data_IF_380067989565
#
_entry.id   IF_380067989565
#
_cell.length_a   1.000
_cell.length_b   1.000
_cell.length_c   1.000
_cell.angle_alpha   90.00
_cell.angle_beta   90.00
_cell.angle_gamma   90.00
#
_symmetry.space_group_name_H-M   'P 1'
#
loop_
_entity.id
_entity.type
_entity.pdbx_description
1 polymer ?
#
# COMPACT_ATOMS: atom_id res chain seq x y z
N UNK A 1 20.11 -20.60 -10.07
CA UNK A 1 20.56 -21.72 -9.11
C UNK A 1 21.96 -21.93 -8.77
N UNK A 2 22.64 -21.67 -7.82
CA UNK A 2 23.69 -21.50 -7.35
C UNK A 2 23.70 -22.66 -6.14
N UNK A 3 24.20 -23.68 -6.48
CA UNK A 3 24.73 -25.11 -5.60
C UNK A 3 23.31 -25.48 -4.70
N UNK A 4 22.30 -25.33 -5.46
CA UNK A 4 20.68 -25.77 -4.39
C UNK A 4 20.45 -24.87 -3.49
N UNK A 5 21.04 -23.73 -3.23
CA UNK A 5 21.05 -23.09 -2.12
C UNK A 5 19.90 -21.75 -2.53
N UNK A 6 20.18 -21.31 -4.02
CA UNK A 6 19.68 -19.97 -4.01
C UNK A 6 18.67 -19.69 -5.26
N UNK A 7 17.40 -19.34 -5.42
CA UNK A 7 17.00 -19.08 -7.08
C UNK A 7 16.45 -17.84 -6.77
N UNK A 8 17.37 -16.90 -7.92
CA UNK A 8 16.94 -16.02 -8.46
C UNK A 8 15.94 -16.24 -9.71
N UNK A 9 14.30 -15.75 -9.23
CA UNK A 9 13.55 -15.78 -10.40
C UNK A 9 13.51 -14.47 -10.81
N UNK A 10 13.49 -14.19 -12.38
CA UNK A 10 12.56 -12.88 -12.67
C UNK A 10 11.15 -13.55 -12.95
N UNK A 11 10.21 -12.86 -12.04
CA UNK A 11 9.11 -13.61 -12.68
C UNK A 11 8.43 -13.18 -13.43
N UNK A 12 7.64 -14.10 -14.34
CA UNK A 12 6.66 -14.11 -15.96
C UNK A 12 6.29 -12.85 -16.17
N UNK A 13 6.91 -11.50 -17.41
CA UNK A 13 6.20 -10.05 -17.21
C UNK A 13 6.50 -9.13 -16.89
N UNK A 14 8.06 -9.43 -15.78
CA UNK A 14 9.10 -8.54 -15.56
C UNK A 14 10.28 -8.15 -16.37
N UNK A 15 10.11 -9.20 -17.27
CA UNK A 15 11.85 -9.15 -18.01
C UNK A 15 11.19 -10.02 -19.01
N UNK A 16 11.34 -9.74 -20.50
CA UNK A 16 10.63 -10.73 -21.70
C UNK A 16 11.75 -11.74 -21.96
N UNK A 17 12.84 -11.89 -21.30
CA UNK A 17 14.08 -12.65 -21.82
C UNK A 17 14.67 -13.29 -20.11
N UNK A 18 15.31 -14.54 -20.26
CA UNK A 18 16.53 -15.08 -18.99
C UNK A 18 17.40 -13.25 -18.76
N UNK A 19 17.58 -13.02 -17.33
CA UNK A 19 18.54 -12.38 -17.09
C UNK A 19 19.62 -13.04 -16.13
N UNK A 20 20.75 -12.74 -16.32
CA UNK A 20 21.87 -13.17 -15.54
C UNK A 20 22.04 -12.46 -14.33
N UNK A 21 21.76 -12.79 -12.91
CA UNK A 21 22.02 -12.43 -12.14
C UNK A 21 23.59 -12.83 -11.32
N UNK A 22 24.52 -11.94 -10.97
CA UNK A 22 25.81 -12.14 -10.46
C UNK A 22 25.60 -12.25 -9.02
N UNK A 23 25.45 -13.30 -7.76
CA UNK A 23 25.61 -13.27 -6.81
C UNK A 23 26.88 -12.97 -6.53
N UNK A 24 26.98 -12.67 -5.26
CA UNK A 24 28.59 -12.86 -4.26
C UNK A 24 28.06 -13.09 -2.56
N UNK A 25 28.14 -14.24 -2.08
CA UNK A 25 27.72 -14.50 -0.81
C UNK A 25 29.07 -14.03 0.20
N UNK A 26 28.82 -13.78 0.93
CA UNK A 26 29.08 -12.37 2.17
C UNK A 26 29.51 -13.74 3.35
N UNK A 27 30.27 -12.86 4.53
CA UNK A 27 30.68 -14.07 6.11
C UNK A 27 29.76 -13.28 6.74
N UNK A 28 29.38 -14.01 7.43
CA UNK A 28 28.23 -13.83 8.39
C UNK A 28 28.83 -12.43 9.59
N UNK A 29 30.18 -12.57 9.87
CA UNK A 29 30.71 -11.29 10.53
C UNK A 29 30.54 -9.76 9.94
N UNK A 30 30.15 -10.00 8.51
CA UNK A 30 29.86 -8.17 8.02
C UNK A 30 28.88 -8.21 8.40
N UNK A 31 27.88 -8.75 8.38
CA UNK A 31 26.42 -8.14 8.26
C UNK A 31 25.93 -8.96 9.51
N UNK A 32 25.81 -8.43 10.92
CA UNK A 32 25.25 -8.90 12.41
C UNK A 32 23.08 -9.35 11.93
N UNK A 33 23.23 -10.18 12.77
CA UNK A 33 21.52 -10.59 12.45
C UNK A 33 20.80 -9.10 13.84
N UNK A 34 19.44 -8.57 13.57
CA UNK A 34 18.77 -7.44 14.10
C UNK A 34 18.28 -8.31 15.27
N UNK A 35 18.43 -7.18 16.41
CA UNK A 35 17.80 -8.10 17.77
C UNK A 35 16.02 -8.84 16.97
N UNK A 36 16.75 -10.40 18.40
CA UNK A 36 15.14 -11.33 17.67
C UNK A 36 14.64 -11.59 16.93
N UNK A 37 15.79 -11.53 16.00
CA UNK A 37 15.62 -11.98 14.45
C UNK A 37 17.04 -13.28 14.76
N UNK A 38 16.90 -14.61 14.31
CA UNK A 38 17.83 -15.47 13.84
C UNK A 38 17.89 -15.49 11.86
N UNK A 39 19.54 -15.60 11.56
CA UNK A 39 19.64 -15.65 10.38
C UNK A 39 19.18 -17.03 10.21
N UNK A 40 18.34 -17.47 8.67
CA UNK A 40 18.15 -18.82 8.57
C UNK A 40 18.61 -18.91 6.90
N UNK A 41 19.33 -17.75 6.23
CA UNK A 41 20.16 -18.00 4.90
C UNK A 41 21.65 -17.22 4.95
N UNK A 42 22.13 -17.75 4.04
CA UNK A 42 23.53 -16.90 3.93
C UNK A 42 22.92 -15.72 3.23
N UNK A 43 24.16 -14.67 3.32
CA UNK A 43 23.94 -13.19 3.04
C UNK A 43 24.63 -13.13 1.48
N UNK A 44 23.99 -12.73 1.07
CA UNK A 44 23.82 -12.52 -0.72
C UNK A 44 23.86 -10.94 -1.25
N UNK A 45 24.85 -10.63 -2.06
CA UNK A 45 24.44 -9.42 -2.80
C UNK A 45 24.01 -9.69 -4.18
N UNK A 46 23.30 -9.58 -4.59
CA UNK A 46 22.53 -9.91 -5.82
C UNK A 46 22.83 -8.56 -6.97
N UNK A 47 23.43 -8.79 -8.38
CA UNK A 47 23.50 -7.62 -9.31
C UNK A 47 23.08 -8.09 -10.18
N UNK A 48 22.24 -7.74 -11.09
CA UNK A 48 21.36 -7.50 -11.98
C UNK A 48 22.60 -7.31 -13.14
N UNK A 49 23.04 -8.09 -14.03
CA UNK A 49 24.19 -7.96 -15.12
C UNK A 49 23.57 -7.15 -16.16
N UNK A 50 22.59 -7.01 -16.89
CA UNK A 50 21.72 -6.51 -17.42
C UNK A 50 20.32 -5.50 -17.37
N UNK A 51 20.60 -5.17 -15.73
CA UNK A 51 19.70 -3.87 -15.34
C UNK A 51 19.36 -2.89 -15.87
N UNK A 52 20.46 -2.53 -17.18
CA UNK A 52 20.16 -1.34 -17.97
C UNK A 52 19.17 -1.63 -18.92
N UNK A 53 18.87 -2.90 -18.90
CA UNK A 53 18.18 -2.83 -20.33
C UNK A 53 16.46 -2.92 -20.17
N UNK A 54 16.52 -3.31 -18.35
CA UNK A 54 15.02 -3.05 -17.85
C UNK A 54 15.13 -1.83 -16.44
N UNK A 55 14.83 -0.97 -16.69
CA UNK A 55 15.21 0.26 -15.71
C UNK A 55 14.14 0.02 -14.85
N UNK A 56 12.70 -0.11 -15.01
CA UNK A 56 12.15 -0.07 -14.25
C UNK A 56 11.17 -1.58 -13.41
N UNK A 57 11.76 -2.06 -13.33
CA UNK A 57 11.49 -3.96 -12.88
C UNK A 57 12.46 -4.09 -12.21
N UNK A 58 12.00 -4.36 -10.76
CA UNK A 58 12.70 -4.97 -9.80
C UNK A 58 12.33 -6.30 -9.66
N UNK A 59 13.96 -7.01 -9.54
CA UNK A 59 13.71 -8.06 -9.55
C UNK A 59 12.97 -9.20 -8.13
N UNK A 60 13.06 -10.01 -8.35
CA UNK A 60 12.39 -11.22 -7.12
C UNK A 60 13.63 -11.99 -7.00
N UNK A 61 13.95 -12.13 -5.74
CA UNK A 61 14.72 -12.97 -5.48
C UNK A 61 14.24 -13.87 -4.08
N UNK A 62 14.58 -15.51 -4.22
CA UNK A 62 14.19 -16.61 -3.57
C UNK A 62 15.65 -16.77 -2.45
N UNK A 63 15.62 -17.05 -1.34
CA UNK A 63 16.08 -17.83 -0.67
C UNK A 63 15.65 -19.31 0.24
N UNK A 64 16.84 -20.03 0.05
CA UNK A 64 16.33 -20.99 0.37
C UNK A 64 16.68 -21.05 1.79
N UNK A 65 16.06 -21.57 2.67
CA UNK A 65 16.35 -21.57 3.75
C UNK A 65 16.86 -23.12 4.68
N UNK A 66 17.13 -24.04 5.24
CA UNK A 66 17.45 -25.07 5.98
C UNK A 66 17.03 -25.33 7.20
N UNK A 67 16.16 -24.48 8.07
CA UNK A 67 16.13 -24.66 9.78
C UNK A 67 14.59 -25.09 9.82
N UNK A 68 14.38 -26.22 10.29
CA UNK A 68 12.95 -26.41 10.87
C UNK A 68 12.57 -25.20 11.59
N UNK A 69 11.92 -24.15 10.88
CA UNK A 69 11.75 -23.51 11.30
C UNK A 69 10.21 -23.10 10.92
N UNK A 70 8.90 -22.49 11.82
CA UNK A 70 7.69 -22.36 11.30
C UNK A 70 7.72 -21.23 9.72
N UNK A 71 7.32 -21.79 8.60
CA UNK A 71 7.39 -21.07 7.69
C UNK A 71 7.18 -19.65 7.39
N UNK A 72 5.72 -19.34 8.57
CA UNK A 72 5.52 -18.36 8.79
C UNK A 72 6.17 -17.34 9.59
N UNK A 73 6.95 -17.76 9.64
CA UNK A 73 8.25 -17.20 10.78
C UNK A 73 9.35 -16.25 9.93
N UNK A 74 9.18 -16.29 9.20
CA UNK A 74 10.70 -16.26 7.85
C UNK A 74 10.48 -14.96 7.00
N UNK A 75 11.35 -13.79 7.26
CA UNK A 75 11.35 -13.00 6.10
C UNK A 75 12.44 -12.58 5.20
N UNK A 76 12.21 -12.40 4.26
CA UNK A 76 14.04 -11.45 3.52
C UNK A 76 13.73 -9.91 4.08
N UNK A 77 14.84 -9.56 4.11
CA UNK A 77 15.48 -8.62 4.54
C UNK A 77 16.52 -7.91 3.77
N UNK A 78 16.86 -6.56 3.07
CA UNK A 78 17.30 -5.68 2.73
C UNK A 78 18.10 -5.50 3.71
N UNK A 79 19.79 -5.64 3.51
CA UNK A 79 20.76 -4.42 4.43
C UNK A 79 21.23 -3.14 3.54
N UNK A 80 20.32 -2.30 4.61
CA UNK A 80 21.17 -0.17 4.08
C UNK A 80 22.17 -0.20 4.57
N UNK A 81 22.86 -0.34 3.52
CA UNK A 81 24.52 0.40 4.20
C UNK A 81 24.62 1.44 4.32
N UNK A 82 23.57 2.48 3.99
CA UNK A 82 23.70 3.81 4.80
C UNK A 82 23.00 3.88 6.14
N UNK A 83 22.61 2.90 6.58
CA UNK A 83 21.84 3.33 8.10
C UNK A 83 22.70 2.08 8.85
N UNK A 84 23.29 1.00 8.16
CA UNK A 84 24.07 -0.18 8.56
C UNK A 84 22.63 -0.42 9.39
N UNK A 85 21.73 -1.12 9.04
CA UNK A 85 20.42 -1.92 9.52
C UNK A 85 19.78 -2.81 8.31
N UNK A 86 19.32 -3.64 8.92
CA UNK A 86 18.03 -4.87 8.09
C UNK A 86 17.02 -4.05 8.39
N UNK A 87 16.61 -3.91 6.50
CA UNK A 87 15.12 -4.11 6.20
C UNK A 87 14.41 -4.59 5.90
N UNK A 88 13.44 -5.12 6.37
CA UNK A 88 12.71 -6.30 6.03
C UNK A 88 11.12 -6.06 4.74
N UNK A 89 11.55 -7.12 4.34
CA UNK A 89 10.44 -7.12 2.76
C UNK A 89 9.54 -7.53 3.06
N UNK A 90 8.11 -7.88 2.12
CA UNK A 90 7.21 -8.64 1.96
C UNK A 90 7.20 -9.71 1.72
N UNK A 91 7.62 -10.72 2.76
CA UNK A 91 7.91 -12.07 2.11
C UNK A 91 6.82 -13.69 1.73
N UNK A 92 6.62 -13.53 0.73
CA UNK A 92 6.32 -15.16 0.46
C UNK A 92 7.23 -16.37 1.01
N UNK A 93 6.22 -17.40 1.83
CA UNK A 93 7.03 -18.55 1.56
C UNK A 93 6.51 -19.13 1.42
N UNK A 94 7.22 -20.77 0.95
CA UNK A 94 7.09 -21.81 -0.11
C UNK A 94 7.54 -22.94 0.62
N UNK A 95 6.53 -23.34 1.65
CA UNK A 95 7.15 -24.08 2.83
C UNK A 95 7.36 -25.52 1.89
N UNK A 96 6.51 -26.09 1.48
CA UNK A 96 7.44 -27.23 0.39
C UNK A 96 8.32 -27.41 -0.53
N UNK A 97 9.06 -26.27 -0.40
CA UNK A 97 10.19 -26.40 -1.26
C UNK A 97 11.36 -25.49 -0.58
N UNK A 98 11.00 -25.08 0.87
CA UNK A 98 11.68 -24.46 1.70
C UNK A 98 12.37 -23.11 1.06
N UNK A 99 11.46 -21.91 0.13
CA UNK A 99 11.85 -21.01 0.33
C UNK A 99 11.06 -19.76 1.00
N UNK A 100 11.77 -18.84 1.03
CA UNK A 100 11.36 -17.36 1.25
C UNK A 100 11.63 -16.77 0.51
N UNK A 101 10.85 -15.63 -0.81
CA UNK A 101 11.04 -14.99 -1.76
C UNK A 101 10.34 -13.88 -1.52
N UNK A 102 11.37 -12.58 -1.96
CA UNK A 102 10.94 -10.96 -1.60
C UNK A 102 11.47 -10.16 -2.89
N UNK A 103 10.29 -9.35 -3.10
CA UNK A 103 10.93 -8.52 -4.43
C UNK A 103 12.49 -7.44 -3.59
N UNK A 104 13.11 -7.16 -4.73
CA UNK A 104 14.22 -6.14 -3.77
C UNK A 104 14.05 -5.15 -4.11
N UNK A 105 14.26 -4.07 -3.37
CA UNK A 105 14.26 -2.59 -3.94
C UNK A 105 14.71 -1.80 -5.30
N UNK A 106 16.52 -2.75 -4.76
CA UNK A 106 17.45 -2.35 -5.83
C UNK A 106 18.17 -3.31 -6.33
N UNK A 107 18.97 -2.38 -7.73
CA UNK A 107 19.71 -3.39 -9.16
C UNK A 107 20.63 -4.56 -7.76
N UNK A 108 21.25 -3.45 -7.20
CA UNK A 108 22.28 -4.11 -6.46
C UNK A 108 22.00 -4.57 -4.68
N UNK A 109 21.42 -5.39 -4.12
CA UNK A 109 20.59 -5.49 -3.18
C UNK A 109 21.35 -6.81 -2.05
N UNK A 110 22.13 -6.59 -0.65
CA UNK A 110 22.23 -7.55 0.12
C UNK A 110 21.10 -8.07 0.83
N UNK A 111 21.31 -8.98 0.35
CA UNK A 111 19.88 -9.89 1.04
C UNK A 111 20.19 -10.61 2.02
N UNK A 112 19.29 -11.32 3.03
CA UNK A 112 19.26 -12.56 3.98
C UNK A 112 17.89 -12.67 4.05
N UNK A 113 17.46 -13.94 4.62
CA UNK A 113 16.32 -14.23 5.65
C UNK A 113 16.23 -14.83 6.49
N UNK A 114 15.55 -13.98 7.63
CA UNK A 114 15.77 -14.27 8.85
C UNK A 114 14.44 -14.83 9.87
N UNK A 115 14.08 -15.62 10.51
CA UNK A 115 13.43 -16.47 11.37
C UNK A 115 12.97 -15.38 12.41
N UNK A 116 11.88 -14.72 12.74
CA UNK A 116 11.76 -13.84 14.03
C UNK A 116 11.91 -15.58 15.11
N UNK A 117 11.96 -15.32 16.27
CA UNK A 117 12.44 -15.56 17.59
C UNK A 117 10.79 -15.39 17.85
N UNK A 118 10.51 -16.27 19.38
CA UNK A 118 9.03 -16.13 19.13
C UNK A 118 8.46 -15.13 19.85
N UNK A 119 7.53 -14.48 19.62
CA UNK A 119 7.13 -13.10 19.97
C UNK A 119 8.13 -11.75 19.05
N UNK A 120 8.97 -11.86 18.53
CA UNK A 120 9.64 -10.98 17.77
C UNK A 120 8.90 -10.64 16.39
N UNK A 121 7.97 -11.33 16.55
CA UNK A 121 7.38 -10.43 14.82
C UNK A 121 5.80 -11.21 14.50
N UNK A 122 4.93 -10.50 14.00
CA UNK A 122 3.62 -11.40 13.74
C UNK A 122 3.57 -11.97 12.68
N UNK A 123 3.56 -13.43 13.02
CA UNK A 123 3.25 -14.24 11.76
C UNK A 123 2.40 -14.14 11.21
N UNK A 124 2.62 -14.11 9.57
CA UNK A 124 1.49 -14.15 8.71
C UNK A 124 0.12 -15.65 8.57
N UNK A 125 -1.01 -15.16 8.20
CA UNK A 125 -1.84 -16.50 8.23
C UNK A 125 -1.07 -17.60 7.30
N UNK A 126 -2.02 -18.47 7.90
CA UNK A 126 -1.55 -19.86 6.98
C UNK A 126 -3.13 -20.19 6.26
N UNK A 127 -2.44 -20.43 4.59
CA UNK A 127 -3.75 -21.17 3.93
C UNK A 127 -3.93 -22.53 4.20
N UNK A 128 -5.24 -22.90 4.80
CA UNK A 128 -5.68 -23.78 5.14
C UNK A 128 -6.40 -24.73 4.15
N UNK A 129 -6.76 -24.31 3.28
CA UNK A 129 -7.71 -25.12 1.74
C UNK A 129 -7.16 -24.76 0.64
N UNK A 130 -7.46 -25.59 -0.39
CA UNK A 130 -6.92 -25.30 -1.89
C UNK A 130 -7.71 -24.57 -2.92
N UNK A 131 -8.93 -23.80 -2.10
CA UNK A 131 -10.00 -22.93 -2.93
C UNK A 131 -9.23 -22.00 -3.24
N UNK A 132 -9.56 -21.80 -4.50
CA UNK A 132 -9.08 -20.63 -5.11
C UNK A 132 -9.73 -19.09 -5.34
N UNK A 133 -9.10 -17.99 -5.40
CA UNK A 133 -9.81 -16.99 -4.62
C UNK A 133 -10.84 -16.50 -5.76
N UNK A 134 -11.51 -15.77 -5.06
CA UNK A 134 -12.52 -15.25 -6.55
C UNK A 134 -12.13 -14.38 -7.41
N UNK A 135 -12.42 -14.62 -8.72
CA UNK A 135 -11.77 -13.99 -10.10
C UNK A 135 -13.20 -12.72 -10.31
N UNK A 136 -12.49 -11.40 -10.69
CA UNK A 136 -13.56 -10.98 -11.11
C UNK A 136 -12.71 -9.77 -11.95
N UNK A 137 -13.77 -9.04 -13.00
CA UNK A 137 -12.78 -8.69 -14.22
C UNK A 137 -12.61 -7.35 -13.26
N UNK A 138 -10.72 -7.14 -13.54
CA UNK A 138 -10.52 -6.11 -12.81
C UNK A 138 -8.94 -6.11 -13.18
N UNK A 139 -8.52 -4.97 -13.08
CA UNK A 139 -6.84 -4.52 -14.08
C UNK A 139 -5.79 -5.19 -13.13
N UNK A 140 -5.84 -4.95 -11.74
CA UNK A 140 -5.13 -5.99 -10.58
C UNK A 140 -5.97 -5.96 -9.41
N UNK A 141 -5.46 -6.71 -8.55
CA UNK A 141 -5.96 -7.46 -7.00
C UNK A 141 -5.01 -7.64 -6.14
N UNK A 142 -5.12 -7.28 -5.32
CA UNK A 142 -4.22 -8.04 -3.82
C UNK A 142 -4.95 -7.51 -3.06
N UNK A 143 -4.71 -8.59 -2.16
CA UNK A 143 -5.23 -9.44 -0.96
C UNK A 143 -3.78 -9.39 0.09
N UNK A 144 -3.53 -8.74 1.50
CA UNK A 144 -2.74 -8.44 1.96
C UNK A 144 -3.42 -8.43 3.26
N UNK A 145 -2.41 -9.44 4.39
CA UNK A 145 -2.09 -9.66 6.02
C UNK A 145 -1.14 -8.52 6.53
N UNK A 146 -2.24 -7.58 7.26
CA UNK A 146 -1.81 -6.25 7.06
C UNK A 146 -0.69 -6.08 8.31
N UNK A 147 -0.81 -6.84 9.62
CA UNK A 147 0.35 -7.12 10.12
C UNK A 147 1.33 -7.81 10.38
N UNK A 148 1.12 -9.01 9.31
CA UNK A 148 2.91 -9.86 8.81
C UNK A 148 2.76 -8.74 7.57
N UNK A 149 2.45 -8.23 6.58
CA UNK A 149 2.33 -7.30 5.55
C UNK A 149 2.50 -8.92 4.25
N UNK A 150 2.12 -10.38 4.45
CA UNK A 150 2.04 -11.14 3.90
C UNK A 150 1.18 -10.91 2.43
N UNK A 151 1.69 -11.71 1.18
CA UNK A 151 0.48 -11.25 0.09
C UNK A 151 -0.08 -12.22 0.14
N UNK A 152 -1.69 -12.74 0.38
CA UNK A 152 -2.49 -13.61 0.55
C UNK A 152 -3.00 -14.34 -1.13
N UNK A 153 -3.09 -13.32 -1.72
CA UNK A 153 -3.86 -13.24 -3.26
C UNK A 153 -3.21 -11.97 -4.13
N UNK A 154 -2.79 -12.26 -4.98
CA UNK A 154 -2.02 -11.27 -6.49
C UNK A 154 -2.70 -12.03 -7.81
N UNK A 155 -3.53 -10.69 -8.49
CA UNK A 155 -3.65 -10.30 -9.76
C UNK A 155 -3.09 -9.46 -10.32
N UNK A 156 -1.94 -9.79 -11.13
CA UNK A 156 -1.25 -7.91 -11.86
C UNK A 156 -0.71 -7.15 -11.26
N UNK A 157 -0.25 -7.23 -10.56
CA UNK A 157 0.11 -6.73 -9.04
C UNK A 157 1.34 -5.41 -9.24
N UNK A 158 1.85 -5.58 -10.28
CA UNK A 158 3.02 -4.66 -10.47
C UNK A 158 3.31 -3.94 -11.67
N UNK A 159 1.75 -3.84 -12.62
CA UNK A 159 1.89 -2.39 -13.96
C UNK A 159 1.89 -1.48 -12.98
N UNK A 160 2.06 -0.31 -13.90
CA UNK A 160 1.90 0.62 -13.51
C UNK A 160 0.35 1.31 -13.37
N UNK A 161 -0.01 1.72 -12.06
CA UNK A 161 -1.79 1.92 -12.56
C UNK A 161 -2.10 3.55 -12.25
N UNK A 162 -2.89 4.01 -13.21
CA UNK A 162 -3.81 5.25 -12.87
C UNK A 162 -4.22 4.64 -11.43
N UNK A 163 -4.19 6.14 -10.10
CA UNK A 163 -4.42 6.10 -9.08
C UNK A 163 -6.03 6.18 -8.71
N UNK A 164 -6.14 7.21 -9.39
CA UNK A 164 -7.32 8.18 -9.14
C UNK A 164 -6.99 8.49 -7.49
N UNK A 165 -8.64 8.52 -7.45
CA UNK A 165 -8.76 9.58 -6.34
C UNK A 165 -7.76 8.56 -4.79
N UNK A 166 -8.02 7.31 -5.29
CA UNK A 166 -6.65 6.61 -4.14
C UNK A 166 -5.56 7.39 -3.54
N UNK A 167 -4.84 7.94 -4.57
CA UNK A 167 -3.88 9.62 -4.41
C UNK A 167 -4.19 9.83 -2.97
N UNK A 168 -5.34 9.85 -2.27
CA UNK A 168 -5.71 10.91 -1.35
C UNK A 168 -5.11 10.63 -0.31
N UNK A 169 -4.78 9.12 -0.18
CA UNK A 169 -4.89 8.44 1.27
C UNK A 169 -2.88 8.90 1.19
N UNK A 170 -1.96 9.27 -0.03
CA UNK A 170 -1.00 9.36 0.39
C UNK A 170 -0.88 10.47 0.55
N UNK A 171 -1.44 11.57 0.16
CA UNK A 171 -1.68 12.95 0.24
C UNK A 171 -2.24 13.17 1.53
N UNK A 172 -2.80 12.50 2.17
CA UNK A 172 -3.57 12.75 3.78
C UNK A 172 -2.35 12.14 4.51
N UNK A 173 -1.65 10.94 4.02
CA UNK A 173 -0.31 10.44 5.24
C UNK A 173 0.68 11.28 4.92
N UNK A 174 1.20 11.84 3.67
CA UNK A 174 2.09 13.13 3.23
C UNK A 174 2.07 14.36 4.28
N UNK A 175 0.87 14.84 4.32
CA UNK A 175 0.25 16.02 5.15
C UNK A 175 0.67 15.50 6.90
N UNK A 176 0.31 14.78 7.18
CA UNK A 176 0.39 14.33 8.45
C UNK A 176 2.33 14.32 8.81
N UNK A 177 2.96 13.39 7.92
CA UNK A 177 4.34 13.72 7.93
C UNK A 177 4.91 14.88 7.93
N UNK A 178 4.33 16.01 7.48
CA UNK A 178 5.26 16.99 7.57
C UNK A 178 4.42 17.92 8.37
N UNK A 179 3.44 17.04 9.25
CA UNK A 179 3.05 18.11 10.45
C UNK A 179 1.70 18.90 10.35
N UNK A 180 1.26 18.63 9.80
CA UNK A 180 0.03 19.57 9.21
C UNK A 180 -0.46 20.17 10.70
N UNK A 181 -1.24 21.11 11.06
CA UNK A 181 -2.14 21.27 11.96
C UNK A 181 -3.56 21.00 11.97
N UNK A 182 -4.11 19.99 12.53
CA UNK A 182 -5.39 19.39 12.02
C UNK A 182 -6.47 20.42 12.82
N UNK A 183 -6.31 20.86 14.12
CA UNK A 183 -6.86 21.53 14.85
C UNK A 183 -6.55 23.25 14.57
N UNK A 184 -5.51 23.42 13.19
CA UNK A 184 -5.82 25.01 13.03
C UNK A 184 -6.62 25.00 11.63
N UNK A 185 -7.68 26.55 11.95
CA UNK A 185 -8.03 26.66 10.50
C UNK A 185 -7.55 27.47 9.30
N UNK A 186 -7.82 26.88 8.13
CA UNK A 186 -7.36 27.37 6.74
C UNK A 186 -9.23 28.03 6.23
N UNK A 187 -8.35 29.33 5.84
CA UNK A 187 -9.55 29.57 4.88
C UNK A 187 -9.21 29.32 3.39
N UNK A 188 -10.69 28.90 2.94
CA UNK A 188 -10.63 28.45 1.59
C UNK A 188 -11.04 29.37 0.33
N UNK A 189 -10.18 29.17 -0.56
CA UNK A 189 -9.71 30.04 -1.64
C UNK A 189 -10.27 29.67 -3.32
N UNK A 190 -10.98 30.31 -4.00
CA UNK A 190 -10.66 30.11 -5.20
C UNK A 190 -9.56 29.39 -6.22
N UNK A 191 -8.58 29.81 -5.79
CA UNK A 191 -7.63 28.50 -6.21
C UNK A 191 -7.66 26.83 -5.59
N UNK A 192 -8.47 26.82 -4.70
CA UNK A 192 -8.87 25.38 -3.87
C UNK A 192 -9.60 24.79 -5.12
N UNK A 193 -10.09 25.32 -6.14
CA UNK A 193 -11.19 25.22 -6.46
C UNK A 193 -10.70 24.36 -7.55
N UNK A 194 -11.35 22.87 -7.73
CA UNK A 194 -10.81 21.63 -8.28
C UNK A 194 -12.39 20.92 -9.14
N UNK A 195 -11.93 20.20 -10.42
CA UNK A 195 -12.95 19.53 -11.35
C UNK A 195 -13.33 18.16 -10.61
N UNK A 196 -14.37 17.53 -10.36
CA UNK A 196 -14.83 16.37 -10.34
C UNK A 196 -15.66 16.30 -9.09
N UNK A 197 -15.42 15.07 -8.26
CA UNK A 197 -15.53 15.32 -6.87
C UNK A 197 -15.44 16.18 -5.93
N UNK A 198 -16.14 17.42 -5.14
CA UNK A 198 -16.10 18.23 -4.58
C UNK A 198 -16.66 18.62 -3.54
N UNK A 199 -16.56 19.21 -2.52
CA UNK A 199 -17.45 19.87 -1.27
C UNK A 199 -17.68 21.13 -1.41
N UNK A 200 -19.43 21.54 -0.88
CA UNK A 200 -19.51 22.69 -1.14
C UNK A 200 -18.63 23.83 -0.37
N UNK A 201 -17.72 24.44 -0.77
CA UNK A 201 -16.83 25.65 0.29
C UNK A 201 -17.17 26.49 -0.49
N UNK A 202 -17.52 27.54 -0.04
CA UNK A 202 -16.93 29.45 -0.98
C UNK A 202 -15.93 30.18 -0.50
N UNK A 203 -15.43 31.01 -1.49
CA UNK A 203 -14.50 31.58 -1.11
C UNK A 203 -14.26 32.58 -0.08
N UNK A 204 -13.51 32.52 0.78
CA UNK A 204 -13.51 33.24 2.48
C UNK A 204 -13.72 32.39 3.37
N UNK A 205 -14.38 30.79 3.30
CA UNK A 205 -14.72 29.90 4.35
C UNK A 205 -13.88 29.77 5.44
N UNK A 206 -14.25 29.85 6.29
CA UNK A 206 -12.69 29.38 7.37
C UNK A 206 -13.13 28.09 7.77
N UNK A 207 -12.54 27.37 7.93
CA UNK A 207 -12.50 25.93 7.95
C UNK A 207 -11.65 24.70 8.86
N UNK A 208 -11.97 24.16 9.86
CA UNK A 208 -10.49 23.72 10.48
C UNK A 208 -10.12 22.25 9.31
N UNK A 209 -8.56 22.22 9.78
CA UNK A 209 -8.08 21.43 8.87
C UNK A 209 -8.24 19.86 8.70
N UNK A 210 -8.93 19.14 10.17
CA UNK A 210 -9.60 18.19 10.28
C UNK A 210 -11.04 18.07 9.25
N UNK A 211 -11.56 19.23 9.50
CA UNK A 211 -12.86 18.97 8.05
C UNK A 211 -12.22 18.99 6.74
N UNK A 212 -11.39 19.32 6.25
CA UNK A 212 -10.61 18.91 5.26
C UNK A 212 -10.56 17.74 5.21
N UNK A 213 -9.74 17.66 5.98
CA UNK A 213 -9.73 15.71 5.76
C UNK A 213 -10.35 14.73 5.75
N UNK A 214 -11.60 15.01 6.71
CA UNK A 214 -12.76 14.24 6.36
C UNK A 214 -13.08 14.33 5.16
N UNK A 215 -13.60 15.75 4.35
CA UNK A 215 -14.23 16.21 3.45
C UNK A 215 -13.31 15.29 2.07
N UNK A 216 -11.60 15.38 2.21
CA UNK A 216 -10.84 14.30 1.38
C UNK A 216 -11.33 13.30 1.05
N UNK A 217 -11.53 12.59 2.97
CA UNK A 217 -11.15 10.95 2.51
C UNK A 217 -13.05 10.47 2.56
N UNK A 218 -13.88 10.97 3.00
CA UNK A 218 -14.89 10.95 2.89
C UNK A 218 -15.76 10.95 1.69
N UNK A 219 -15.88 12.20 1.23
CA UNK A 219 -16.24 12.22 -0.10
C UNK A 219 -15.73 12.34 -0.89
N UNK A 220 -14.26 11.89 -0.76
CA UNK A 220 -13.39 12.12 -2.00
C UNK A 220 -13.16 13.86 -2.58
N UNK A 221 -13.29 14.60 -2.20
CA UNK A 221 -13.37 15.89 -2.23
C UNK A 221 -12.11 16.55 -3.10
N UNK A 222 -11.55 17.00 -4.03
CA UNK A 222 -10.50 17.40 -4.66
C UNK A 222 -10.28 18.99 -4.00
N UNK A 223 -11.14 19.62 -3.87
CA UNK A 223 -10.98 20.68 -3.69
C UNK A 223 -10.67 20.85 -2.09
N UNK A 224 -10.80 19.94 -1.18
CA UNK A 224 -10.74 19.65 0.00
C UNK A 224 -9.07 19.31 0.25
N UNK A 225 -8.56 18.03 -0.84
CA UNK A 225 -7.30 17.24 -0.94
C UNK A 225 -6.07 18.27 -1.51
N UNK A 226 -6.38 19.32 -2.19
CA UNK A 226 -6.24 20.93 -2.53
C UNK A 226 -5.64 21.65 -1.05
N UNK A 227 -6.97 22.03 -0.04
CA UNK A 227 -6.46 22.29 1.07
C UNK A 227 -5.92 21.72 2.21
N UNK A 228 -5.90 20.82 1.96
CA UNK A 228 -4.98 19.67 3.49
C UNK A 228 -3.48 19.67 2.72
N UNK A 229 -3.16 19.52 1.19
CA UNK A 229 -1.82 19.68 0.66
C UNK A 229 -1.26 21.17 1.17
N UNK A 230 -1.94 22.59 0.65
CA UNK A 230 -1.86 23.54 0.99
C UNK A 230 -1.10 23.92 2.74
N UNK A 231 -2.27 23.62 3.13
CA UNK A 231 -2.46 23.87 4.97
C UNK A 231 -1.04 23.27 5.56
N UNK A 232 0.03 22.44 4.91
CA UNK A 232 1.26 22.55 5.18
C UNK A 232 2.24 23.11 4.93
N UNK A 233 2.40 24.37 4.10
CA UNK A 233 2.70 25.71 3.53
C UNK A 233 3.68 24.96 2.72
N UNK A 234 3.27 23.53 1.56
CA UNK A 234 4.35 23.13 1.02
C UNK A 234 3.49 24.24 -0.26
N UNK A 235 4.24 23.99 -1.44
CA UNK A 235 4.04 24.75 -3.19
C UNK A 235 3.48 23.08 -3.49
N UNK A 236 2.14 23.53 -4.27
CA UNK A 236 1.95 22.02 -4.87
C UNK A 236 2.88 20.90 -5.68
N UNK A 237 4.05 21.32 -6.38
CA UNK A 237 4.88 20.70 -6.77
C UNK A 237 6.04 20.31 -5.53
N UNK A 238 6.00 20.64 -4.49
CA UNK A 238 7.16 20.40 -3.55
C UNK A 238 6.30 19.65 -2.96
N UNK A 239 5.01 19.48 -2.38
CA UNK A 239 3.74 18.50 -2.15
C UNK A 239 3.99 17.50 -3.00
N UNK A 240 3.93 17.30 -4.19
CA UNK A 240 3.75 16.07 -4.97
C UNK A 240 5.04 16.13 -4.77
N UNK A 241 6.21 16.29 -4.74
CA UNK A 241 7.65 15.26 -4.94
C UNK A 241 7.66 15.12 -3.88
N UNK A 242 7.32 15.24 -2.88
CA UNK A 242 7.59 14.70 -1.16
C UNK A 242 6.16 13.76 -1.18
N UNK A 243 5.49 13.33 -1.90
CA UNK A 243 4.50 12.14 -1.85
C UNK A 243 5.58 10.96 -2.56
N UNK A 244 5.66 11.28 -4.06
CA UNK A 244 6.69 10.66 -4.49
C UNK A 244 7.75 10.11 -3.43
N UNK A 245 8.48 11.09 -2.61
CA UNK A 245 9.94 11.17 -1.91
C UNK A 245 9.52 9.49 -0.64
N UNK A 246 8.12 9.92 -0.26
CA UNK A 246 7.66 9.05 0.72
C UNK A 246 7.64 7.82 0.38
N UNK A 247 7.25 7.61 -0.95
CA UNK A 247 7.18 6.00 -1.59
C UNK A 247 8.58 5.52 -1.60
N UNK A 248 9.56 6.32 -1.66
CA UNK A 248 11.14 6.24 -2.04
C UNK A 248 11.66 5.83 -0.92
N UNK A 249 11.21 6.34 -0.05
CA UNK A 249 11.80 6.03 1.64
C UNK A 249 11.20 4.89 1.88
N UNK A 250 10.04 4.12 1.57
CA UNK A 250 9.23 2.88 1.86
C UNK A 250 9.41 1.70 1.25
N UNK A 251 10.80 1.97 0.10
CA UNK A 251 11.23 1.31 -1.00
C UNK A 251 10.92 1.01 -2.26
N UNK A 252 9.57 1.87 -2.37
CA UNK A 252 8.69 1.48 -3.42
C UNK A 252 9.40 2.14 -4.46
N UNK A 253 9.33 1.95 -5.99
CA UNK A 253 9.37 2.43 -7.13
C UNK A 253 9.03 2.92 -7.78
N UNK A 254 7.58 2.13 -8.00
CA UNK A 254 6.58 2.10 -9.21
C UNK A 254 5.40 3.44 -8.87
N UNK A 255 5.84 4.21 -7.82
CA UNK A 255 4.98 5.37 -7.33
C UNK A 255 5.94 6.37 -7.99
N UNK A 256 4.68 7.67 -8.61
CA UNK A 256 4.96 8.45 -9.27
C UNK A 256 3.51 9.35 -8.95
N UNK A 257 3.70 10.41 -8.14
CA UNK A 257 2.56 11.93 -7.82
C UNK A 257 2.84 12.96 -8.77
N UNK A 258 2.05 13.58 -9.28
CA UNK A 258 2.04 15.01 -9.68
C UNK A 258 1.08 15.91 -9.20
N UNK A 259 0.04 15.39 -8.48
CA UNK A 259 -0.61 16.10 -7.73
C UNK A 259 -1.48 15.45 -6.62
N UNK A 260 -1.67 16.41 -5.78
CA UNK A 260 -2.13 15.43 -4.53
C UNK A 260 -3.72 14.79 -4.28
N UNK A 261 -4.64 15.20 -5.46
CA UNK A 261 -5.65 14.61 -5.45
C UNK A 261 -5.82 13.41 -6.64
N UNK A 262 -5.37 12.76 -7.21
CA UNK A 262 -5.19 12.16 -8.88
C UNK A 262 -6.28 12.46 -9.40
N UNK A 263 -6.57 13.67 -10.34
CA UNK A 263 -6.98 14.05 -11.09
C UNK A 263 -6.46 13.58 -12.52
N UNK A 264 -5.03 14.24 -12.33
CA UNK A 264 -3.94 13.73 -13.47
C UNK A 264 -3.47 12.12 -13.53
N UNK A 265 -4.25 11.48 -14.58
CA UNK A 265 -3.53 10.05 -14.94
C UNK A 265 -2.26 9.71 -14.52
N UNK A 266 -1.17 10.64 -14.13
CA UNK A 266 0.36 10.86 -14.34
C UNK A 266 0.52 10.20 -12.49
N UNK A 267 -0.87 10.09 -12.00
CA UNK A 267 -0.60 10.01 -10.32
C UNK A 267 -0.86 8.17 -10.49
N UNK A 268 0.27 7.62 -10.59
CA UNK A 268 1.12 6.23 -11.19
C UNK A 268 1.10 5.18 -9.42
N UNK A 269 0.80 3.68 -9.53
CA UNK A 269 1.36 3.17 -8.59
C UNK A 269 1.33 1.49 -9.09
N UNK A 270 2.04 0.34 -8.94
CA UNK A 270 1.56 -0.47 -8.58
C UNK A 270 0.30 -1.02 -7.78
N UNK A 271 -0.43 -2.12 -7.92
CA UNK A 271 -1.40 -2.59 -7.12
C UNK A 271 -0.17 -2.67 -5.76
N UNK A 272 0.72 -3.91 -5.62
CA UNK A 272 1.52 -4.10 -4.59
C UNK A 272 1.52 -2.60 -3.87
N UNK A 273 2.56 -1.81 -4.32
CA UNK A 273 3.06 -0.78 -3.81
C UNK A 273 1.97 0.38 -2.89
N UNK A 274 0.95 0.49 -3.73
CA UNK A 274 -0.13 0.79 -3.19
C UNK A 274 -0.95 0.54 -1.92
N UNK A 275 -0.94 -0.64 -1.80
CA UNK A 275 -1.38 -1.71 -1.08
C UNK A 275 -0.44 -1.24 0.40
N UNK A 276 0.94 -0.94 -0.18
CA UNK A 276 1.81 -1.09 1.48
C UNK A 276 1.46 0.27 1.70
N UNK A 277 1.85 1.69 0.87
CA UNK A 277 0.72 3.02 0.79
C UNK A 277 -0.27 3.24 1.71
N UNK A 278 -0.87 2.30 1.17
CA UNK A 278 -2.53 2.48 1.92
C UNK A 278 -1.93 1.38 2.90
N UNK A 279 -1.78 0.95 3.54
CA UNK A 279 -1.49 0.41 4.79
C UNK A 279 -0.23 1.15 5.55
N UNK A 280 0.15 2.02 5.11
CA UNK A 280 1.15 3.17 5.79
C UNK A 280 0.23 3.99 5.98
N UNK A 281 -0.95 4.20 5.14
CA UNK A 281 -1.81 5.75 5.45
C UNK A 281 -2.83 5.17 6.50
N UNK A 282 -3.22 4.15 7.01
CA UNK A 282 -4.50 3.68 8.07
C UNK A 282 -3.53 3.47 9.41
N UNK A 283 -2.51 3.34 9.10
CA UNK A 283 -2.24 2.81 10.71
C UNK A 283 -1.99 4.28 11.25
N UNK A 284 -1.81 5.43 10.74
CA UNK A 284 -2.53 6.89 11.18
C UNK A 284 -3.57 6.93 11.74
N UNK A 285 -4.21 7.59 13.23
CA UNK A 285 -5.63 7.46 13.66
C UNK A 285 -6.70 8.58 13.24
N UNK A 286 -6.02 9.65 12.54
CA UNK A 286 -7.01 10.39 12.00
C UNK A 286 -7.41 9.83 10.31
N UNK A 287 -6.21 9.74 9.95
CA UNK A 287 -6.69 8.83 8.38
C UNK A 287 -7.73 7.74 9.01
N UNK A 288 -7.93 6.92 9.55
CA UNK A 288 -8.43 5.69 9.90
C UNK A 288 -9.50 5.90 10.08
N UNK A 289 -9.94 6.59 11.13
CA UNK A 289 -11.18 7.34 11.70
C UNK A 289 -11.72 8.32 10.20
N UNK A 290 -11.23 8.51 9.29
CA UNK A 290 -11.97 9.87 8.41
C UNK A 290 -11.95 8.47 7.51
N UNK A 291 -11.51 7.18 7.14
CA UNK A 291 -11.69 6.78 6.32
C UNK A 291 -12.72 5.11 6.52
N UNK A 292 -13.23 5.60 7.81
CA UNK A 292 -13.82 4.88 8.28
C UNK A 292 -15.21 5.20 8.46
N UNK A 293 -15.90 6.50 8.27
CA UNK A 293 -17.16 6.98 8.69
C UNK A 293 -18.04 7.12 7.64
N UNK A 294 -19.42 6.49 7.95
CA UNK A 294 -20.37 6.22 6.77
C UNK A 294 -20.65 7.44 6.17
N UNK A 295 -20.66 8.79 7.00
CA UNK A 295 -21.06 10.17 7.02
C UNK A 295 -20.43 11.07 7.73
N UNK A 296 -19.96 12.48 7.70
CA UNK A 296 -19.20 13.46 8.01
C UNK A 296 -19.98 14.83 7.85
N UNK A 297 -20.29 15.49 8.81
CA UNK A 297 -20.61 16.91 8.86
C UNK A 297 -20.35 17.84 9.91
N UNK A 298 -19.84 19.56 9.58
CA UNK A 298 -19.16 20.08 10.39
C UNK A 298 -20.00 21.50 9.71
N UNK A 299 -19.81 22.65 10.94
CA UNK A 299 -20.00 24.38 10.23
C UNK A 299 -19.05 24.93 10.32
N UNK A 300 -19.09 25.88 9.08
CA UNK A 300 -17.92 26.63 8.67
C UNK A 300 -17.60 27.58 9.82
N UNK A 301 -16.73 27.91 10.17
CA UNK A 301 -16.78 28.82 11.19
C UNK A 301 -16.81 30.21 11.61
N UNK A 302 -17.16 30.89 10.00
CA UNK A 302 -17.19 32.00 10.12
C UNK A 302 -18.25 32.42 9.85
N UNK A 303 -19.46 31.44 9.13
CA UNK A 303 -20.59 31.32 8.66
C UNK A 303 -22.03 30.35 9.53
N UNK A 304 -21.52 29.96 10.23
CA UNK A 304 -21.79 28.94 10.85
C UNK A 304 -22.73 27.40 9.50
N UNK A 305 -22.75 27.93 8.52
CA UNK A 305 -23.13 26.93 7.41
C UNK A 305 -23.16 25.69 7.73
N UNK A 306 -23.95 24.86 7.48
CA UNK A 306 -23.73 23.94 7.76
C UNK A 306 -23.25 23.04 6.47
N UNK A 307 -22.28 22.09 6.46
CA UNK A 307 -21.77 21.13 5.19
C UNK A 307 -21.85 19.73 5.77
N UNK A 308 -22.55 18.67 4.75
CA UNK A 308 -22.91 17.26 5.15
C UNK A 308 -22.07 16.67 4.38
N UNK A 309 -21.75 15.79 3.87
CA UNK A 309 -21.77 14.38 2.76
C UNK A 309 -21.87 12.89 3.90
N UNK A 310 -21.73 11.89 2.45
CA UNK A 310 -21.83 10.50 2.78
C UNK A 310 -20.25 10.22 2.34
N UNK A 311 -20.10 9.03 2.80
CA UNK A 311 -18.72 7.99 2.14
C UNK A 311 -19.24 7.89 1.05
N UNK A 312 -18.17 7.88 -0.02
CA UNK A 312 -18.37 7.41 -1.41
C UNK A 312 -18.02 6.14 -1.31
N UNK A 313 -17.43 5.03 -0.50
CA UNK A 313 -17.96 3.29 0.18
C UNK A 313 -19.14 3.36 0.59
N UNK A 314 -20.17 3.44 0.02
CA UNK A 314 -22.06 3.09 0.68
C UNK A 314 -21.77 1.99 1.39
N UNK A 315 -21.06 0.85 1.31
CA UNK A 315 -20.88 -0.45 2.07
C UNK A 315 -20.44 -0.19 4.00
N UNK A 316 -19.65 0.73 3.97
CA UNK A 316 -19.42 0.66 5.04
C UNK A 316 -20.22 0.80 6.20
N UNK A 317 -20.01 -0.21 7.17
CA UNK A 317 -21.01 -0.45 8.18
C UNK A 317 -22.60 -1.08 7.65
N UNK A 318 -22.63 -1.05 6.55
CA UNK A 318 -23.60 -2.25 5.85
C UNK A 318 -23.16 -3.49 5.94
N UNK A 319 -21.80 -3.95 6.03
CA UNK A 319 -21.31 -5.30 6.07
C UNK A 319 -21.20 -6.43 6.98
N UNK A 320 -20.77 -7.28 6.88
CA UNK A 320 -20.42 -8.25 8.21
C UNK A 320 -18.66 -8.34 8.35
N UNK A 321 -18.07 -7.18 7.80
CA UNK A 321 -16.63 -7.27 8.17
C UNK A 321 -16.81 -5.60 8.82
N UNK A 322 -15.80 -5.53 9.83
CA UNK A 322 -15.75 -4.49 10.85
C UNK A 322 -14.44 -3.51 9.72
N UNK A 323 -14.83 -2.70 8.89
CA UNK A 323 -14.10 -1.72 7.99
C UNK A 323 -12.89 -0.50 9.05
N UNK A 324 -12.04 -0.99 8.81
CA UNK A 324 -10.66 0.04 9.58
C UNK A 324 -10.20 0.78 8.66
N UNK A 325 -10.55 0.74 7.36
CA UNK A 325 -10.02 1.51 6.04
C UNK A 325 -10.88 1.19 5.08
N UNK A 326 -10.86 2.73 4.48
CA UNK A 326 -10.96 2.49 2.90
C UNK A 326 -11.10 3.69 2.41
N UNK A 327 -10.61 3.30 1.08
CA UNK A 327 -10.90 4.41 -0.25
C UNK A 327 -11.30 4.16 -1.33
N UNK A 328 -11.94 4.85 -2.46
CA UNK A 328 -12.46 4.60 -3.27
C UNK A 328 -11.64 5.48 -4.56
N UNK A 329 -11.80 5.34 -5.86
CA UNK A 329 -11.19 6.20 -6.37
C UNK A 329 -12.03 5.68 -7.69
N UNK A 330 -12.11 6.74 -8.31
CA UNK A 330 -12.80 6.91 -10.31
C UNK A 330 -11.58 7.43 -10.82
N UNK A 331 -11.67 7.43 -12.25
CA UNK A 331 -11.06 7.83 -13.18
C UNK A 331 -11.25 7.42 -14.66
N UNK A 332 -12.49 8.20 -15.43
CA UNK A 332 -12.77 7.52 -16.97
C UNK A 332 -11.66 7.85 -17.80
N UNK A 333 -11.52 6.49 -18.54
CA UNK A 333 -10.59 6.30 -19.34
C UNK A 333 -10.15 7.29 -20.44
N UNK A 334 -11.06 8.11 -20.97
CA UNK A 334 -11.51 9.74 -21.52
C UNK A 334 -10.27 10.31 -21.04
N UNK A 335 -9.92 10.27 -19.73
CA UNK A 335 -8.97 11.28 -18.79
C UNK A 335 -7.90 10.57 -18.19
N UNK A 336 -7.43 9.07 -19.13
CA UNK A 336 -6.57 8.33 -18.80
C UNK A 336 -6.68 7.58 -17.65
N UNK A 337 -7.85 7.17 -17.09
CA UNK A 337 -8.02 6.43 -16.13
C UNK A 337 -8.09 4.54 -16.30
N UNK A 338 -8.69 4.10 -15.34
CA UNK A 338 -8.84 2.74 -15.66
C UNK A 338 -9.56 2.04 -15.44
N UNK A 339 -11.25 3.05 -14.74
CA UNK A 339 -12.36 2.94 -14.12
C UNK A 339 -12.62 2.95 -12.90
N UNK A 340 -12.91 2.17 -12.31
CA UNK A 340 -13.24 1.87 -10.58
C UNK A 340 -12.11 1.41 -9.88
N UNK A 341 -11.68 2.18 -8.61
CA UNK A 341 -10.66 1.92 -7.49
C UNK A 341 -11.30 1.61 -6.40
N UNK A 342 -11.16 0.43 -5.89
CA UNK A 342 -11.40 0.50 -4.45
C UNK A 342 -10.11 -0.32 -3.63
N UNK A 343 -9.50 0.40 -2.45
CA UNK A 343 -9.11 -0.31 -1.26
C UNK A 343 -9.94 -0.40 0.26
N UNK A 344 -9.89 -1.50 0.65
CA UNK A 344 -10.13 -1.73 2.04
C UNK A 344 -9.60 -2.84 2.66
N UNK A 345 -9.61 -2.33 4.42
CA UNK A 345 -9.28 -2.76 5.38
C UNK A 345 -9.83 -3.03 6.27
N UNK A 346 -10.16 -4.34 6.29
CA UNK A 346 -11.15 -5.05 7.41
C UNK A 346 -10.91 -6.00 8.27
N UNK A 347 -11.64 -6.45 9.16
CA UNK A 347 -11.16 -7.74 9.94
C UNK A 347 -13.00 -8.26 10.02
N UNK A 348 -12.45 -9.86 10.65
CA UNK A 348 -14.00 -10.52 10.94
C UNK A 348 -15.07 -10.12 11.97
N UNK A 349 -14.01 -8.87 12.64
CA UNK A 349 -15.24 -8.14 13.65
C UNK A 349 -14.32 -7.83 14.66
N UNK A 350 -15.08 -6.43 15.35
CA UNK A 350 -14.59 -5.79 16.15
C UNK A 350 -13.76 -5.76 16.83
N UNK A 351 -13.70 -7.44 17.61
CA UNK A 351 -12.75 -7.93 18.43
C UNK A 351 -11.47 -8.62 17.81
N UNK A 352 -11.77 -8.86 16.43
CA UNK A 352 -10.53 -9.35 15.99
C UNK A 352 -9.62 -8.68 15.64
N UNK A 353 -8.08 -9.13 16.02
CA UNK A 353 -6.80 -8.12 15.47
C UNK A 353 -6.52 -8.43 14.11
N UNK A 354 -7.02 -8.88 13.26
CA UNK A 354 -6.44 -9.88 12.23
C UNK A 354 -7.22 -8.70 10.50
N UNK A 355 -6.62 -7.96 10.50
CA UNK A 355 -6.65 -7.15 9.92
C UNK A 355 -6.36 -7.04 8.49
N UNK A 356 -7.10 -7.72 7.43
CA UNK A 356 -6.82 -7.70 6.29
C UNK A 356 -7.29 -6.27 5.04
N UNK A 357 -5.94 -5.86 4.37
CA UNK A 357 -6.41 -5.21 3.42
C UNK A 357 -6.30 -5.84 1.68
N UNK A 358 -7.54 -5.02 1.41
CA UNK A 358 -7.71 -5.64 -0.44
C UNK A 358 -8.07 -4.49 -1.26
N UNK A 359 -7.40 -4.61 -1.84
CA UNK A 359 -6.93 -3.56 -3.73
C UNK A 359 -7.62 -4.28 -4.79
N UNK A 360 -8.87 -3.87 -4.95
CA UNK A 360 -9.06 -3.59 -6.42
C UNK A 360 -9.21 -2.81 -7.44
N UNK A 361 -8.02 -2.72 -8.50
CA UNK A 361 -7.85 -1.73 -9.80
C UNK A 361 -8.73 -1.77 -10.47
N UNK A 362 -9.11 -0.97 -11.30
CA UNK A 362 -9.91 -0.86 -12.50
C UNK A 362 -11.10 -2.00 -12.74
N UNK A 363 -12.49 -1.98 -11.38
CA UNK A 363 -13.14 -2.52 -12.56
C UNK A 363 -14.04 -2.00 -12.91
N UNK A 364 -15.11 -2.62 -13.70
CA UNK A 364 -16.27 -2.26 -14.67
C UNK A 364 -16.96 -1.12 -14.12
N UNK A 365 -17.50 -1.22 -12.99
CA UNK A 365 -17.95 -0.32 -11.87
C UNK A 365 -18.04 -0.59 -10.75
N UNK A 366 -18.95 0.66 -9.69
CA UNK A 366 -18.18 0.69 -8.54
C UNK A 366 -19.21 -0.84 -7.70
N UNK A 367 -20.00 -1.23 -8.30
CA UNK A 367 -20.52 -2.25 -7.39
C UNK A 367 -20.09 -3.08 -7.49
N UNK A 368 -19.35 -3.37 -8.41
CA UNK A 368 -18.73 -4.68 -8.64
C UNK A 368 -17.19 -4.49 -7.66
N UNK A 369 -16.79 -3.34 -8.29
CA UNK A 369 -15.35 -2.91 -6.94
C UNK A 369 -15.86 -3.77 -5.58
N UNK A 370 -16.86 -3.38 -4.76
CA UNK A 370 -17.72 -3.92 -4.05
C UNK A 370 -17.36 -4.82 -3.70
N UNK A 371 -18.27 -5.94 -4.61
CA UNK A 371 -18.52 -7.02 -4.90
C UNK A 371 -17.24 -7.99 -5.13
N UNK A 372 -16.50 -7.63 -5.66
CA UNK A 372 -15.13 -7.99 -5.71
C UNK A 372 -14.64 -8.04 -3.89
N UNK A 373 -14.33 -7.20 -3.75
CA UNK A 373 -13.89 -6.87 -2.41
C UNK A 373 -14.28 -7.36 -1.31
N UNK A 374 -15.68 -7.87 -1.15
CA UNK A 374 -16.09 -8.58 0.28
C UNK A 374 -16.34 -10.22 -0.16
N UNK A 375 -16.05 -10.92 -1.68
CA UNK A 375 -15.70 -11.78 -2.14
C UNK A 375 -14.55 -12.36 -1.75
N UNK A 376 -13.62 -11.22 -1.91
CA UNK A 376 -11.98 -11.48 -0.99
C UNK A 376 -11.93 -11.34 0.09
N UNK A 377 -12.44 -10.63 1.12
CA UNK A 377 -12.49 -11.04 2.36
C UNK A 377 -13.19 -12.38 2.58
N UNK A 378 -14.41 -12.30 2.10
CA UNK A 378 -15.16 -14.13 2.69
C UNK A 378 -14.18 -15.13 2.21
N UNK A 379 -13.14 -14.83 0.79
CA UNK A 379 -12.77 -16.20 1.03
C UNK A 379 -11.16 -16.12 1.63
N UNK A 380 -10.95 -14.79 2.10
CA UNK A 380 -9.86 -15.20 3.03
C UNK A 380 -9.62 -15.05 4.38
N UNK A 381 -10.91 -15.06 5.39
CA UNK A 381 -11.26 -15.18 6.62
C UNK A 381 -11.65 -16.55 6.51
N UNK A 382 -12.28 -17.18 5.24
CA UNK A 382 -12.47 -18.58 5.10
C UNK A 382 -11.53 -19.66 5.17
N UNK A 383 -10.72 -19.09 3.99
CA UNK A 383 -9.31 -20.06 3.61
C UNK A 383 -8.21 -19.89 4.25
N UNK A 384 -7.89 -19.39 5.79
CA UNK A 384 -6.76 -18.91 6.37
C UNK A 384 -7.01 -18.66 8.01
N UNK A 385 -6.01 -19.34 8.57
CA UNK A 385 -5.81 -18.62 9.77
C UNK A 385 -4.90 -18.72 10.50
N UNK A 386 -5.22 -17.14 11.09
CA UNK A 386 -4.47 -16.26 11.84
C UNK A 386 -4.16 -17.59 13.15
N UNK A 387 -2.72 -17.50 13.92
CA UNK A 387 -2.34 -18.65 14.77
C UNK A 387 -1.59 -17.59 16.02
#
# INVERSE_FOLDING_TARGET
TFDDEFQVGVLPGSLNGASRVKLSLFSEDEYPSPDGWTRVTPVAESLLANADEFPETQPYLALRYEADVPSNNIQAAYYNRQDAEWKFLPSDTVPAERLVRARVPFRVTTLAGFAAEEGAFTAGPVKTTDVPAPGAPAHAVIVLDVASGAVLHEFNVHEALPLASLTKLVSARVAMDVGVDLDATTTYTSSDDALGASVNFAPGDIVVNRDYLHASLVRSGNNAAKVVARSTGLSSGDFARRMTQQARDLGLSTPSFVDPTGLESDNVSSAYDFALLARNAFRNPDIASAATKKSYAFSVQNTGRQVSFNNTNFWIGDNAFYVTGSKTGYLPETWGGIGFNLVVQARSSRDSHDDVLVLVLGAPNRTSSIHHVNELLDWTFENHVWE
#
